data_IF_625710758283
#
_entry.id   IF_625710758283
#
_cell.length_a   1.000
_cell.length_b   1.000
_cell.length_c   1.000
_cell.angle_alpha   90.00
_cell.angle_beta   90.00
_cell.angle_gamma   90.00
#
_symmetry.space_group_name_H-M   'P 1'
#
loop_
_entity.id
_entity.type
_entity.pdbx_description
1 polymer ?
#
# COMPACT_ATOMS: atom_id res chain seq x y z
N UNK A 1 16.20 29.41 -11.32
CA UNK A 1 16.16 29.16 -9.46
C UNK A 1 15.69 27.59 -9.56
N UNK A 2 16.59 26.65 -9.56
CA UNK A 2 15.75 24.89 -9.06
C UNK A 2 15.31 25.24 -7.58
N UNK A 3 13.88 24.67 -7.65
CA UNK A 3 13.22 24.22 -6.67
C UNK A 3 13.84 23.22 -5.75
N UNK A 4 14.15 23.68 -4.87
CA UNK A 4 14.69 22.99 -3.61
C UNK A 4 13.70 21.25 -3.80
N UNK A 5 14.07 20.40 -3.04
CA UNK A 5 13.31 19.25 -2.71
C UNK A 5 11.88 19.38 -2.30
N UNK A 6 11.81 19.86 -1.34
CA UNK A 6 10.64 20.61 -0.22
C UNK A 6 9.95 21.03 -1.18
N UNK A 7 10.08 21.60 -2.28
CA UNK A 7 8.92 22.72 -3.14
C UNK A 7 8.45 22.18 -4.51
N UNK A 8 8.67 20.87 -4.46
CA UNK A 8 8.21 19.77 -5.94
C UNK A 8 7.23 19.62 -5.73
N UNK A 9 6.36 20.05 -6.97
CA UNK A 9 5.13 19.80 -7.26
C UNK A 9 4.54 18.54 -8.34
N UNK A 10 3.78 17.80 -8.05
CA UNK A 10 3.92 16.61 -9.56
C UNK A 10 3.14 17.22 -10.35
N UNK A 11 2.41 16.79 -11.46
CA UNK A 11 1.91 17.04 -12.36
C UNK A 11 0.25 16.72 -11.91
N UNK A 12 -0.72 17.16 -12.47
CA UNK A 12 -2.08 16.83 -12.08
C UNK A 12 -2.76 16.31 -13.30
N UNK A 13 -3.75 15.16 -12.96
CA UNK A 13 -4.50 14.63 -14.26
C UNK A 13 -5.20 15.94 -14.71
N UNK A 14 -4.99 15.93 -16.00
CA UNK A 14 -5.77 16.91 -16.58
C UNK A 14 -4.83 18.35 -17.32
N UNK A 15 -3.49 18.54 -16.72
CA UNK A 15 -2.69 19.56 -16.66
C UNK A 15 -2.54 19.37 -18.25
N UNK A 16 -2.16 20.48 -18.92
CA UNK A 16 -1.13 20.35 -20.24
C UNK A 16 0.01 19.50 -20.12
N UNK A 17 0.29 19.05 -21.43
CA UNK A 17 1.35 17.76 -21.05
C UNK A 17 2.43 18.88 -21.03
N UNK A 18 3.15 18.85 -20.56
CA UNK A 18 4.58 19.32 -20.33
C UNK A 18 5.94 18.52 -20.53
N UNK A 19 6.89 18.95 -21.27
CA UNK A 19 7.96 17.78 -21.72
C UNK A 19 8.19 16.63 -20.79
N UNK A 20 8.55 15.48 -21.47
CA UNK A 20 8.56 14.37 -20.55
C UNK A 20 9.80 14.53 -19.30
N UNK A 21 9.88 14.48 -18.65
CA UNK A 21 10.92 14.54 -17.30
C UNK A 21 11.15 13.05 -16.88
N UNK A 22 12.74 12.80 -16.68
CA UNK A 22 13.11 11.45 -16.46
C UNK A 22 12.55 11.64 -14.37
N UNK A 23 12.20 10.06 -14.19
CA UNK A 23 12.04 9.98 -12.72
C UNK A 23 12.88 10.80 -11.99
N UNK A 24 12.23 10.96 -10.22
CA UNK A 24 13.33 11.46 -9.33
C UNK A 24 14.14 10.04 -8.85
N UNK A 25 15.06 9.61 -8.96
CA UNK A 25 15.94 8.18 -8.40
C UNK A 25 14.82 8.45 -6.77
N UNK A 26 14.80 6.97 -6.28
CA UNK A 26 14.99 7.03 -5.20
C UNK A 26 15.94 6.80 -4.15
N UNK A 27 15.72 5.97 -2.83
CA UNK A 27 16.88 5.81 -1.87
C UNK A 27 17.79 4.66 -3.16
N UNK A 28 19.06 5.10 -2.39
CA UNK A 28 19.65 3.16 -2.47
C UNK A 28 19.41 1.80 -1.47
N UNK A 29 20.04 0.63 -1.90
CA UNK A 29 19.58 0.26 -0.76
C UNK A 29 20.90 0.18 0.47
N UNK A 30 21.83 0.96 0.16
CA UNK A 30 22.84 0.88 1.69
C UNK A 30 22.40 2.08 2.07
N UNK A 31 21.35 2.81 1.62
CA UNK A 31 21.17 4.16 2.43
C UNK A 31 20.09 3.78 3.54
N UNK A 32 19.13 2.72 2.62
CA UNK A 32 18.03 1.99 3.83
C UNK A 32 19.32 0.92 4.85
N UNK A 33 19.98 -0.31 4.10
CA UNK A 33 20.51 -0.97 4.44
C UNK A 33 21.31 -0.05 6.60
N UNK A 34 21.70 0.63 6.15
CA UNK A 34 22.51 1.93 6.98
C UNK A 34 21.44 2.47 8.12
N UNK A 35 20.31 2.63 7.99
CA UNK A 35 19.37 3.14 8.89
C UNK A 35 18.60 1.73 9.34
N UNK A 36 17.95 0.99 8.44
CA UNK A 36 17.21 -0.41 8.85
C UNK A 36 17.79 -1.79 9.21
N UNK A 37 19.38 -1.74 8.74
CA UNK A 37 19.79 -3.22 8.62
C UNK A 37 19.16 -4.07 7.59
N UNK A 38 19.56 -4.97 7.71
CA UNK A 38 18.80 -6.59 6.81
C UNK A 38 17.02 -6.61 7.35
N UNK A 39 16.27 -5.83 7.77
CA UNK A 39 14.80 -5.85 8.05
C UNK A 39 14.32 -6.73 6.84
N UNK A 40 14.51 -5.81 5.27
CA UNK A 40 14.20 -6.47 4.38
C UNK A 40 15.01 -7.77 3.81
N UNK A 41 14.03 -8.14 2.89
CA UNK A 41 14.80 -9.29 1.98
C UNK A 41 15.61 -8.26 1.19
N UNK A 42 16.61 -9.13 0.47
CA UNK A 42 16.84 -8.37 -1.15
C UNK A 42 16.14 -7.58 -1.73
N UNK A 43 16.64 -5.96 -2.17
CA UNK A 43 15.32 -5.45 -2.94
C UNK A 43 15.70 -6.34 -4.52
N UNK A 44 14.88 -6.79 -5.43
CA UNK A 44 14.33 -6.87 -6.83
C UNK A 44 13.85 -5.76 -7.47
N UNK A 45 14.32 -5.78 -8.73
CA UNK A 45 13.81 -4.50 -8.81
C UNK A 45 13.15 -4.20 -10.48
N UNK A 46 12.39 -3.70 -10.70
CA UNK A 46 11.14 -3.28 -12.13
C UNK A 46 11.64 -2.53 -12.62
N UNK A 47 11.95 -2.81 -13.76
CA UNK A 47 12.37 -1.39 -14.77
C UNK A 47 10.99 -1.00 -15.96
N UNK A 48 10.43 -0.17 -15.39
CA UNK A 48 9.50 0.28 -16.36
C UNK A 48 9.54 1.97 -17.58
N UNK A 49 8.98 2.35 -18.28
CA UNK A 49 9.17 3.51 -18.80
C UNK A 49 9.14 4.49 -18.33
N UNK A 50 8.48 4.18 -16.80
CA UNK A 50 7.60 5.60 -15.74
C UNK A 50 9.00 5.57 -14.90
N UNK A 51 9.96 4.54 -14.88
CA UNK A 51 10.83 4.38 -13.35
C UNK A 51 11.14 3.01 -13.04
N UNK A 52 12.23 2.83 -12.05
CA UNK A 52 12.68 1.79 -10.97
C UNK A 52 11.55 1.28 -10.06
N UNK A 53 10.93 0.41 -9.75
CA UNK A 53 10.18 -0.09 -8.41
C UNK A 53 10.70 -1.32 -7.76
N UNK A 54 10.98 -1.08 -6.62
CA UNK A 54 11.55 -2.13 -5.54
C UNK A 54 10.61 -3.05 -5.19
N UNK A 55 10.63 -4.24 -5.61
CA UNK A 55 9.66 -5.03 -4.73
C UNK A 55 10.95 -6.21 -4.48
N UNK A 56 10.43 -7.28 -3.09
CA UNK A 56 10.89 -7.99 -2.25
C UNK A 56 10.02 -8.93 -2.24
N UNK A 57 10.37 -10.31 -2.14
CA UNK A 57 10.21 -11.60 -2.62
C UNK A 57 10.34 -12.57 -1.10
N UNK A 58 9.14 -13.42 -0.19
CA UNK A 58 9.46 -14.14 0.49
C UNK A 58 9.05 -15.32 -0.52
N UNK A 59 9.98 -16.17 -1.21
CA UNK A 59 9.69 -17.45 -1.67
C UNK A 59 9.07 -18.60 -1.15
N UNK A 60 8.21 -19.70 -1.89
CA UNK A 60 7.70 -21.10 -1.09
C UNK A 60 8.99 -21.35 -0.65
N UNK A 61 8.50 -21.99 0.58
CA UNK A 61 9.90 -22.65 1.38
C UNK A 61 9.78 -23.82 0.39
N UNK A 62 11.11 -24.46 0.46
CA UNK A 62 11.51 -26.08 -0.43
C UNK A 62 10.89 -26.91 0.45
N UNK A 63 10.53 -27.85 -0.09
CA UNK A 63 9.93 -29.02 0.73
C UNK A 63 11.03 -29.55 1.32
N UNK A 64 10.84 -29.68 2.25
CA UNK A 64 11.90 -30.55 3.27
C UNK A 64 12.01 -31.86 2.76
N UNK A 65 12.94 -32.40 2.04
CA UNK A 65 13.08 -33.78 1.94
C UNK A 65 12.49 -35.18 2.01
N UNK A 66 11.31 -34.89 1.28
CA UNK A 66 10.07 -36.12 1.09
C UNK A 66 9.75 -36.29 0.54
N UNK A 67 9.88 -37.29 -0.20
CA UNK A 67 8.86 -38.05 -1.82
C UNK A 67 7.37 -38.23 -1.35
N UNK A 68 7.04 -38.08 -2.60
CA UNK A 68 4.92 -37.86 -2.90
C UNK A 68 4.15 -37.82 -1.97
N UNK A 69 3.24 -36.62 -2.09
CA UNK A 69 1.73 -36.73 -2.91
C UNK A 69 1.26 -35.32 -3.16
N UNK A 70 0.41 -36.05 -4.18
CA UNK A 70 -0.54 -35.48 -4.38
C UNK A 70 -0.51 -33.85 -4.49
N UNK A 71 0.10 -32.92 -5.42
CA UNK A 71 -0.40 -31.71 -5.88
C UNK A 71 -1.55 -31.24 -5.25
N UNK A 72 -2.42 -30.91 -3.86
CA UNK A 72 -3.53 -29.88 -3.88
C UNK A 72 -2.66 -28.79 -3.94
N UNK A 73 -2.90 -27.92 -4.21
CA UNK A 73 -2.39 -26.24 -4.51
C UNK A 73 -3.38 -25.76 -3.53
N UNK A 74 -2.65 -26.00 -2.51
CA UNK A 74 -3.31 -24.93 -1.62
C UNK A 74 -3.02 -23.54 -1.50
N UNK A 75 -4.51 -22.60 -1.50
CA UNK A 75 -4.53 -21.32 -1.09
C UNK A 75 -4.12 -20.93 -0.38
N UNK A 76 -3.33 -19.88 -0.48
CA UNK A 76 -2.72 -18.96 -1.32
C UNK A 76 -1.67 -19.58 -1.94
N UNK A 77 -1.58 -19.57 -3.24
CA UNK A 77 -0.18 -19.59 -4.00
C UNK A 77 0.80 -18.39 -4.22
N UNK A 78 -0.10 -17.44 -4.77
CA UNK A 78 0.76 -16.13 -4.86
C UNK A 78 -0.26 -15.07 -4.29
N UNK A 79 0.96 -14.31 -3.52
CA UNK A 79 0.42 -13.30 -2.06
C UNK A 79 1.49 -11.94 -2.98
N UNK A 80 0.00 -10.46 -3.45
CA UNK A 80 0.48 -9.55 -3.41
C UNK A 80 0.14 -8.35 -2.10
N UNK A 81 0.80 -7.89 -1.22
CA UNK A 81 0.88 -7.15 -0.42
C UNK A 81 1.22 -5.62 -0.81
N UNK A 82 0.41 -4.42 -0.81
CA UNK A 82 0.67 -3.33 -1.34
C UNK A 82 0.10 -2.42 0.18
N UNK A 83 1.23 -1.41 0.12
CA UNK A 83 1.09 -0.60 1.39
C UNK A 83 0.29 0.46 1.33
N UNK A 84 0.08 1.50 1.93
CA UNK A 84 -0.66 2.79 2.37
C UNK A 84 0.82 3.93 2.25
N UNK A 85 -0.09 5.16 2.21
CA UNK A 85 0.34 6.44 2.22
C UNK A 85 1.89 6.32 3.16
N UNK A 86 2.94 6.88 2.97
CA UNK A 86 4.15 7.06 3.99
C UNK A 86 4.52 6.08 4.42
N UNK A 87 4.17 4.72 4.51
CA UNK A 87 4.73 3.52 4.93
C UNK A 87 5.12 3.05 3.96
N UNK A 88 6.26 2.32 3.44
CA UNK A 88 6.82 1.35 2.31
C UNK A 88 6.32 -0.01 2.33
N UNK A 89 6.77 -0.77 1.52
CA UNK A 89 6.70 -2.32 1.91
C UNK A 89 7.26 -2.82 3.36
N UNK A 90 8.36 -2.25 3.90
CA UNK A 90 8.57 -2.72 5.33
C UNK A 90 7.72 -2.33 6.38
N UNK A 91 6.67 -1.22 6.35
CA UNK A 91 5.70 -1.55 7.04
C UNK A 91 4.55 -2.68 7.00
N UNK A 92 4.76 -3.40 5.73
CA UNK A 92 3.77 -4.77 5.71
C UNK A 92 4.39 -6.08 6.17
N UNK A 93 5.71 -5.71 6.09
CA UNK A 93 6.63 -6.65 6.49
C UNK A 93 6.02 -8.51 7.32
N UNK A 94 5.53 -7.55 8.94
CA UNK A 94 5.43 -7.80 9.80
C UNK A 94 4.00 -8.75 9.55
N UNK A 95 3.46 -8.12 8.91
CA UNK A 95 2.12 -9.20 7.89
C UNK A 95 2.34 -10.30 7.27
N UNK A 96 3.26 -9.73 6.52
CA UNK A 96 3.72 -10.99 5.22
C UNK A 96 4.10 -12.06 5.98
N UNK A 97 5.21 -11.39 6.58
CA UNK A 97 5.94 -12.54 7.58
C UNK A 97 4.93 -14.12 8.61
N UNK A 98 4.07 -13.20 8.71
CA UNK A 98 2.97 -13.94 9.66
C UNK A 98 2.14 -14.59 8.28
N UNK A 99 1.57 -14.30 7.68
CA UNK A 99 1.30 -15.19 6.31
C UNK A 99 1.94 -16.08 5.31
N UNK A 100 3.05 -15.89 5.65
CA UNK A 100 4.22 -16.92 4.92
C UNK A 100 4.82 -18.09 6.11
N UNK A 101 4.38 -17.95 7.09
CA UNK A 101 4.93 -18.81 8.43
C UNK A 101 3.31 -19.46 8.42
N UNK A 102 1.89 -19.25 7.94
CA UNK A 102 0.87 -19.67 8.06
C UNK A 102 0.48 -20.85 6.73
N UNK A 103 1.22 -19.97 5.52
CA UNK A 103 1.33 -20.77 4.24
C UNK A 103 2.72 -20.77 3.85
N UNK A 104 3.65 -21.98 4.08
CA UNK A 104 4.52 -21.55 3.72
C UNK A 104 5.20 -22.29 2.61
N UNK A 105 4.13 -22.53 1.37
CA UNK A 105 4.05 -22.77 0.12
C UNK A 105 3.45 -21.57 -0.65
N UNK A 106 3.21 -20.24 0.09
CA UNK A 106 3.05 -18.87 -0.62
C UNK A 106 4.18 -18.64 -1.22
N UNK A 107 4.04 -17.57 -2.18
CA UNK A 107 4.96 -17.07 -3.02
C UNK A 107 4.64 -15.81 -2.52
N UNK A 108 4.74 -15.03 -1.74
CA UNK A 108 4.55 -13.49 -0.80
C UNK A 108 5.42 -12.46 -1.97
N UNK A 109 4.88 -11.57 -2.05
CA UNK A 109 5.67 -10.27 -2.86
C UNK A 109 5.03 -9.15 -1.95
N UNK A 110 6.19 -8.22 -1.90
CA UNK A 110 5.74 -6.93 -1.53
C UNK A 110 6.38 -5.96 -2.29
N UNK A 111 5.65 -4.99 -2.56
CA UNK A 111 6.20 -3.68 -3.45
C UNK A 111 6.24 -2.58 -3.15
N UNK A 112 7.06 -1.71 -2.92
CA UNK A 112 7.35 -0.04 -2.42
C UNK A 112 6.46 0.65 -3.99
N UNK A 113 5.50 1.05 -3.96
CA UNK A 113 4.81 1.92 -4.87
C UNK A 113 5.48 3.32 -5.38
N UNK A 114 4.88 4.03 -6.06
CA UNK A 114 6.23 4.97 -6.50
C UNK A 114 5.90 6.20 -5.43
N UNK A 115 7.23 6.68 -5.44
CA UNK A 115 7.18 7.76 -4.59
C UNK A 115 7.62 7.43 -3.10
N UNK A 116 7.80 6.05 -3.26
CA UNK A 116 8.01 5.38 -1.77
C UNK A 116 9.34 4.52 -1.82
N UNK A 117 9.51 4.32 -0.61
CA UNK A 117 10.89 2.75 -0.09
C UNK A 117 11.95 3.41 -0.99
N UNK A 118 12.30 2.50 -2.21
CA UNK A 118 13.45 2.44 -2.54
C UNK A 118 12.60 2.74 -4.35
N UNK A 119 11.81 2.80 -4.45
CA UNK A 119 11.07 3.25 -5.89
C UNK A 119 11.22 4.59 -5.82
N UNK A 120 11.75 4.81 -7.29
CA UNK A 120 11.30 6.36 -8.20
C UNK A 120 10.07 6.64 -7.78
N UNK A 121 10.40 8.46 -8.34
CA UNK A 121 8.77 9.15 -8.61
C UNK A 121 8.82 9.02 -9.46
N UNK A 122 7.99 9.16 -10.52
CA UNK A 122 7.49 9.18 -11.66
C UNK A 122 7.18 11.00 -11.27
N UNK A 123 7.53 11.64 -12.52
CA UNK A 123 7.04 13.04 -12.83
C UNK A 123 6.24 13.10 -13.61
N UNK A 124 4.27 12.27 -13.05
CA UNK A 124 3.48 12.51 -14.24
C UNK A 124 2.39 12.01 -12.88
N UNK A 125 1.31 12.45 -13.46
CA UNK A 125 -0.26 12.33 -12.71
C UNK A 125 -0.11 11.14 -11.75
N UNK A 126 0.08 11.27 -10.36
CA UNK A 126 -0.32 10.08 -9.70
C UNK A 126 -1.40 9.98 -9.15
N UNK A 127 -2.88 9.04 -10.06
CA UNK A 127 -3.93 8.99 -10.52
C UNK A 127 -3.63 7.50 -10.07
N UNK A 128 -4.48 6.98 -9.55
CA UNK A 128 -4.49 5.47 -9.76
C UNK A 128 -4.24 4.58 -10.62
N UNK A 129 -4.81 4.81 -11.74
CA UNK A 129 -4.02 4.35 -13.35
C UNK A 129 -2.42 3.86 -13.38
N UNK A 130 -1.62 4.94 -12.73
CA UNK A 130 -0.16 4.87 -12.71
C UNK A 130 0.23 3.87 -12.11
N UNK A 131 -0.57 3.48 -10.15
CA UNK A 131 -0.26 2.84 -9.77
C UNK A 131 -0.75 0.80 -9.91
N UNK A 132 -1.77 1.18 -10.85
CA UNK A 132 -2.46 0.15 -11.70
C UNK A 132 -1.59 -0.56 -12.48
N UNK A 133 -0.86 0.20 -12.96
CA UNK A 133 0.22 -0.34 -14.29
C UNK A 133 1.15 -0.58 -14.02
N UNK A 134 1.32 -0.31 -12.62
CA UNK A 134 2.92 -0.62 -11.63
C UNK A 134 2.30 -2.44 -11.13
N UNK A 135 1.17 -2.33 -10.62
CA UNK A 135 0.49 -3.87 -10.30
C UNK A 135 0.77 -4.66 -11.55
N UNK A 136 0.48 -4.40 -12.72
CA UNK A 136 0.15 -4.75 -13.78
C UNK A 136 1.72 -5.34 -14.20
N UNK A 137 2.40 -4.56 -13.73
CA UNK A 137 4.04 -4.98 -14.90
C UNK A 137 4.62 -5.89 -13.73
N UNK A 138 4.28 -5.61 -12.46
CA UNK A 138 5.06 -6.63 -11.19
C UNK A 138 4.43 -8.04 -11.49
N UNK A 139 3.20 -8.00 -11.17
CA UNK A 139 2.18 -9.50 -11.83
C UNK A 139 3.15 -10.17 -12.86
N UNK A 140 2.93 -9.35 -14.14
CA UNK A 140 3.59 -9.88 -15.23
C UNK A 140 5.67 -10.36 -15.51
N UNK A 141 5.90 -9.85 -14.25
CA UNK A 141 7.73 -9.87 -14.52
C UNK A 141 7.72 -11.00 -13.30
N UNK A 142 6.82 -11.44 -12.41
CA UNK A 142 6.75 -12.46 -11.70
C UNK A 142 5.51 -13.97 -12.36
N UNK A 143 5.55 -13.23 -13.48
CA UNK A 143 4.84 -14.74 -14.43
C UNK A 143 3.23 -15.25 -13.66
N UNK A 144 2.54 -14.04 -12.88
CA UNK A 144 1.47 -14.42 -11.86
C UNK A 144 0.26 -13.93 -12.73
N UNK A 145 -0.10 -14.72 -13.90
CA UNK A 145 -1.39 -14.43 -14.50
C UNK A 145 -2.19 -14.22 -13.44
N UNK A 146 -2.62 -14.10 -12.04
CA UNK A 146 -3.16 -13.37 -11.01
C UNK A 146 -2.56 -14.09 -9.57
N UNK A 147 -3.16 -12.96 -8.80
CA UNK A 147 -2.89 -13.44 -6.81
C UNK A 147 -4.21 -12.91 -6.24
N UNK A 148 -3.66 -13.19 -4.88
CA UNK A 148 -4.40 -13.12 -4.02
C UNK A 148 -4.02 -11.58 -3.34
N UNK A 149 -4.69 -10.30 -2.92
CA UNK A 149 -3.91 -9.14 -2.98
C UNK A 149 -4.45 -9.09 -1.61
N UNK A 150 -3.38 -8.37 -0.72
CA UNK A 150 -3.95 -7.80 0.69
C UNK A 150 -3.20 -5.97 0.54
N UNK A 151 -4.22 -5.41 0.34
CA UNK A 151 -3.77 -3.86 0.46
C UNK A 151 -4.10 -3.63 1.80
N UNK A 152 -3.29 -2.63 2.43
CA UNK A 152 -3.79 -1.45 3.26
C UNK A 152 -3.85 -0.10 3.04
N UNK A 153 -5.08 0.63 4.04
CA UNK A 153 -5.10 2.07 3.88
C UNK A 153 -5.04 2.57 2.14
N UNK A 154 -4.39 3.26 1.83
CA UNK A 154 -4.20 3.24 0.06
C UNK A 154 -4.15 2.39 -0.63
N UNK A 155 -3.32 1.52 -0.51
CA UNK A 155 -3.37 0.37 -0.65
C UNK A 155 -4.83 -0.72 -0.96
N UNK A 156 -5.05 -0.37 -0.05
CA UNK A 156 -6.91 -0.83 0.12
C UNK A 156 -7.52 -0.33 -1.31
N UNK A 157 -7.77 0.94 -1.37
CA UNK A 157 -8.47 1.90 -2.40
C UNK A 157 -7.30 1.41 -3.97
N UNK A 158 -6.41 1.02 -3.84
CA UNK A 158 -5.82 1.00 -5.09
C UNK A 158 -6.03 -0.81 -5.19
N UNK A 159 -6.33 -1.61 -4.20
CA UNK A 159 -6.76 -3.09 -4.40
C UNK A 159 -7.96 -3.04 -5.00
N UNK A 160 -9.08 -2.32 -4.47
CA UNK A 160 -10.13 -2.33 -5.07
C UNK A 160 -10.57 -1.53 -6.14
N UNK A 161 -10.06 -0.82 -7.00
CA UNK A 161 -9.87 0.29 -8.08
C UNK A 161 -9.05 -1.40 -9.51
N UNK A 162 -8.39 -2.15 -9.01
CA UNK A 162 -7.61 -2.67 -9.16
C UNK A 162 -8.57 -4.21 -9.51
N UNK A 163 -9.04 -4.52 -8.57
CA UNK A 163 -9.83 -5.94 -8.53
C UNK A 163 -11.49 -5.17 -9.60
N UNK A 164 -11.82 -4.15 -9.25
CA UNK A 164 -12.68 -4.00 -10.33
C UNK A 164 -12.62 -3.91 -11.55
N UNK A 165 -11.50 -2.98 -12.13
CA UNK A 165 -11.04 -2.72 -13.50
C UNK A 165 -10.40 -4.24 -14.06
N UNK A 166 -9.99 -4.88 -13.73
CA UNK A 166 -8.72 -6.09 -13.61
C UNK A 166 -9.16 -7.47 -13.14
N UNK A 167 -10.65 -8.13 -12.91
CA UNK A 167 -11.18 -8.92 -12.08
C UNK A 167 -10.18 -10.47 -12.54
N UNK A 168 -9.64 -10.68 -13.94
CA UNK A 168 -9.01 -11.79 -14.10
C UNK A 168 -7.87 -11.70 -13.29
N UNK A 169 -7.11 -10.85 -13.04
CA UNK A 169 -5.88 -10.77 -12.70
C UNK A 169 -5.68 -11.32 -11.11
N UNK A 170 -7.47 -11.18 -10.21
CA UNK A 170 -7.58 -11.20 -8.93
C UNK A 170 -7.69 -12.83 -8.25
N UNK A 171 -7.56 -13.23 -7.65
CA UNK A 171 -8.06 -14.66 -6.90
C UNK A 171 -9.16 -14.26 -5.90
N UNK A 172 -8.33 -13.22 -5.11
CA UNK A 172 -8.85 -13.08 -4.08
C UNK A 172 -8.44 -11.62 -3.32
N UNK A 173 -9.12 -10.53 -2.40
CA UNK A 173 -8.70 -9.72 -1.89
C UNK A 173 -8.82 -9.41 -0.36
N UNK A 174 -7.83 -8.95 0.23
CA UNK A 174 -8.42 -8.62 2.00
C UNK A 174 -7.86 -6.63 1.30
N UNK A 175 -8.66 -6.35 2.25
CA UNK A 175 -8.48 -4.89 2.08
C UNK A 175 -8.08 -4.66 3.85
N UNK A 176 -7.26 -4.08 4.17
CA UNK A 176 -7.00 -3.54 5.93
C UNK A 176 -7.09 -2.25 5.77
N UNK A 177 -7.56 -1.96 7.02
CA UNK A 177 -8.03 -0.73 6.95
C UNK A 177 -8.33 0.75 5.91
N UNK A 178 -9.18 -0.07 4.55
CA UNK A 178 -8.71 0.47 3.42
C UNK A 178 -9.19 2.46 3.39
N UNK A 179 -8.19 2.82 2.84
CA UNK A 179 -8.94 4.66 1.95
C UNK A 179 -10.00 4.40 0.70
N UNK A 180 -10.15 5.40 0.76
CA UNK A 180 -10.92 5.11 -0.48
C UNK A 180 -12.57 6.26 -0.70
N UNK A 181 -12.92 6.32 1.27
CA UNK A 181 -14.27 6.38 1.59
C UNK A 181 -14.16 7.62 2.35
N UNK A 182 -13.20 8.12 2.79
CA UNK A 182 -13.08 9.72 2.69
C UNK A 182 -13.83 10.68 2.26
N UNK A 183 -14.80 11.64 2.79
CA UNK A 183 -15.38 12.73 2.46
C UNK A 183 -14.43 13.74 1.90
N UNK A 184 -14.50 14.23 0.86
CA UNK A 184 -13.57 15.89 0.14
C UNK A 184 -14.71 16.81 0.92
N UNK A 185 -15.65 16.62 0.70
CA UNK A 185 -16.45 17.71 1.06
C UNK A 185 -16.99 18.32 2.47
N UNK A 186 -16.63 17.12 3.06
CA UNK A 186 -16.10 16.82 4.99
C UNK A 186 -15.40 17.77 5.46
N UNK A 187 -14.04 18.13 4.40
CA UNK A 187 -12.94 19.36 4.71
C UNK A 187 -13.56 20.69 4.50
N UNK A 188 -12.77 21.81 5.51
CA UNK A 188 -12.69 23.21 5.52
C UNK A 188 -13.14 23.46 3.91
N UNK A 189 -13.54 25.02 3.36
CA UNK A 189 -13.29 25.74 2.39
C UNK A 189 -11.78 25.39 2.20
N UNK A 190 -10.84 25.91 2.97
CA UNK A 190 -9.38 26.15 2.78
C UNK A 190 -8.94 24.58 2.55
N UNK A 191 -9.36 24.00 3.34
CA UNK A 191 -8.60 22.55 2.93
C UNK A 191 -9.58 21.99 1.23
N UNK A 192 -10.00 21.86 1.34
CA UNK A 192 -11.10 21.93 -0.04
C UNK A 192 -9.83 22.47 -1.08
N UNK A 193 -9.49 23.93 -0.73
CA UNK A 193 -8.62 24.42 -1.80
C UNK A 193 -7.17 23.67 -1.92
N UNK A 194 -6.46 23.32 -0.75
CA UNK A 194 -5.38 22.54 -0.61
C UNK A 194 -5.56 21.49 -1.98
N UNK A 195 -6.95 20.71 -1.32
CA UNK A 195 -7.04 19.56 -2.48
C UNK A 195 -7.17 19.41 -3.93
N UNK A 196 -7.34 20.80 -4.31
CA UNK A 196 -7.97 21.31 -5.30
C UNK A 196 -6.50 21.87 -6.25
N UNK A 197 -5.37 22.28 -5.94
CA UNK A 197 -4.31 22.94 -5.77
C UNK A 197 -4.25 24.11 -6.91
N UNK A 198 -3.56 24.55 -7.40
CA UNK A 198 -3.17 25.36 -8.64
C UNK A 198 -3.71 26.93 -7.95
N UNK A 199 -2.75 26.96 -7.06
CA UNK A 199 -3.06 27.96 -5.96
C UNK A 199 -1.52 28.53 -5.89
N UNK A 200 -1.02 29.21 -6.22
CA UNK A 200 0.82 30.18 -5.88
C UNK A 200 1.56 29.35 -4.91
N UNK A 201 3.02 29.70 -5.09
CA UNK A 201 4.06 28.17 -4.68
C UNK A 201 3.40 28.64 -2.43
N UNK A 202 3.23 29.66 -2.16
CA UNK A 202 2.69 30.22 -1.20
C UNK A 202 1.63 28.50 -0.44
N UNK A 203 0.50 28.56 -1.26
CA UNK A 203 -0.87 27.77 -1.06
C UNK A 203 -0.60 26.04 -1.40
N UNK A 204 0.75 25.86 -2.22
CA UNK A 204 1.27 24.55 -2.49
C UNK A 204 1.81 23.86 -0.85
N UNK A 205 3.06 24.89 -0.53
CA UNK A 205 3.50 24.82 0.85
C UNK A 205 2.77 24.43 2.08
N UNK A 206 1.31 25.33 2.05
CA UNK A 206 0.54 25.06 3.00
C UNK A 206 -0.29 23.62 3.05
N UNK A 207 -0.75 23.16 1.70
CA UNK A 207 -1.47 22.29 1.10
C UNK A 207 -0.66 20.95 1.88
N UNK A 208 1.15 20.90 1.06
CA UNK A 208 1.91 19.73 1.74
C UNK A 208 1.56 19.85 3.05
N UNK A 209 2.02 20.93 4.09
CA UNK A 209 2.08 20.86 5.29
C UNK A 209 0.49 19.90 5.97
N UNK A 210 -0.42 20.71 5.80
CA UNK A 210 -1.73 20.42 6.02
C UNK A 210 -1.72 18.75 5.75
N UNK A 211 -1.70 18.25 4.37
CA UNK A 211 -1.99 16.83 3.77
C UNK A 211 -0.62 15.94 4.95
N UNK A 212 0.42 16.22 5.20
CA UNK A 212 1.43 15.70 6.07
C UNK A 212 0.68 15.32 7.46
N UNK A 213 -0.02 16.57 7.94
CA UNK A 213 -0.36 16.76 9.39
C UNK A 213 -1.70 15.83 9.48
N UNK A 214 -2.40 15.67 8.42
CA UNK A 214 -3.23 15.21 8.39
C UNK A 214 -3.36 13.88 8.38
N UNK A 215 -2.21 13.46 7.58
CA UNK A 215 -1.91 11.73 7.54
C UNK A 215 -0.72 11.22 9.00
N UNK A 216 -0.06 12.15 9.65
CA UNK A 216 0.15 11.98 10.70
C UNK A 216 -0.37 11.98 12.10
N UNK A 217 -2.33 12.37 11.87
CA UNK A 217 -2.77 12.82 13.02
C UNK A 217 -2.23 13.94 14.34
N UNK A 218 -0.98 14.39 13.63
CA UNK A 218 -0.31 15.67 14.19
C UNK A 218 0.96 15.75 14.01
N UNK A 219 1.99 16.28 14.89
CA UNK A 219 3.15 16.11 14.37
C UNK A 219 4.07 14.70 14.84
N UNK A 220 5.03 14.48 13.81
CA UNK A 220 5.53 13.12 13.70
C UNK A 220 6.57 12.70 14.40
N UNK A 221 6.15 12.22 15.83
CA UNK A 221 7.16 11.99 16.83
C UNK A 221 8.08 10.47 16.74
N UNK A 222 9.36 10.51 16.26
CA UNK A 222 10.02 9.06 16.53
C UNK A 222 10.25 9.08 17.49
N UNK A 223 9.75 7.36 18.44
CA UNK A 223 10.49 7.01 19.83
C UNK A 223 12.13 6.92 19.82
N UNK A 224 12.47 7.27 21.23
CA UNK A 224 13.84 7.66 21.34
C UNK A 224 14.63 6.27 21.51
N UNK A 225 13.71 5.52 21.35
CA UNK A 225 14.26 3.96 21.63
C UNK A 225 14.51 2.98 20.35
N UNK A 226 13.94 3.79 19.23
CA UNK A 226 13.82 2.86 17.50
C UNK A 226 14.79 2.59 17.05
N UNK A 227 16.08 2.65 16.87
CA UNK A 227 17.02 2.17 16.61
C UNK A 227 17.28 0.89 17.64
N UNK A 228 17.09 0.45 18.93
CA UNK A 228 16.85 -0.44 19.57
C UNK A 228 15.97 -1.37 18.91
N UNK A 229 14.84 -0.95 18.96
CA UNK A 229 13.67 -1.69 18.29
C UNK A 229 13.86 -2.45 17.12
N UNK A 230 14.40 -1.24 16.05
CA UNK A 230 15.13 -1.75 15.11
C UNK A 230 16.19 -2.89 14.74
N UNK A 231 17.19 -2.55 16.05
CA UNK A 231 17.99 -4.25 15.86
C UNK A 231 17.33 -5.12 16.47
N UNK A 232 16.24 -5.05 17.53
CA UNK A 232 15.49 -6.00 17.28
C UNK A 232 14.69 -6.95 16.28
N UNK A 233 14.73 -6.11 15.18
CA UNK A 233 13.77 -7.09 14.52
C UNK A 233 12.47 -5.90 13.98
N UNK A 234 12.08 -5.05 14.58
CA UNK A 234 10.83 -4.06 14.63
C UNK A 234 10.98 -3.72 14.18
N UNK A 235 9.65 -3.14 13.32
CA UNK A 235 9.24 -2.18 12.35
C UNK A 235 8.71 -1.18 12.97
N UNK A 236 9.59 0.31 12.69
CA UNK A 236 9.06 1.53 13.52
C UNK A 236 8.96 2.36 13.00
N UNK A 237 7.18 2.29 12.67
CA UNK A 237 6.66 3.09 11.22
C UNK A 237 7.07 4.48 11.15
N UNK A 238 7.24 5.34 12.39
CA UNK A 238 7.29 6.69 12.48
C UNK A 238 8.74 7.05 12.08
N UNK A 239 10.13 6.04 12.32
CA UNK A 239 11.27 5.96 11.97
C UNK A 239 11.62 5.46 10.40
N UNK A 240 10.72 5.17 10.03
CA UNK A 240 10.63 4.63 8.42
C UNK A 240 10.19 6.04 7.89
N UNK A 241 8.75 6.70 8.41
CA UNK A 241 8.32 7.82 8.08
C UNK A 241 9.22 9.12 7.91
N UNK A 242 9.66 9.43 8.83
CA UNK A 242 10.91 10.17 9.22
C UNK A 242 12.34 10.33 8.02
N UNK A 243 12.73 8.74 7.76
CA UNK A 243 13.66 8.52 7.19
C UNK A 243 13.31 8.97 5.63
N UNK A 244 11.97 8.57 4.90
CA UNK A 244 11.29 8.87 4.02
C UNK A 244 11.67 10.38 3.55
N UNK A 245 11.10 11.11 4.58
CA UNK A 245 10.71 12.43 4.00
C UNK A 245 12.55 13.26 4.34
N UNK A 246 13.47 12.70 4.52
CA UNK A 246 14.59 13.44 4.67
C UNK A 246 15.83 12.41 3.25
N UNK A 247 15.24 10.79 3.11
CA UNK A 247 16.39 10.53 2.22
C UNK A 247 15.74 10.28 0.46
N UNK A 248 14.41 10.62 0.97
CA UNK A 248 13.34 10.21 -0.45
C UNK A 248 13.30 11.58 -1.30
N UNK A 249 14.33 12.00 -2.29
CA UNK A 249 13.48 13.15 -2.77
C UNK A 249 12.53 14.25 -3.16
N UNK A 250 11.79 12.66 -4.10
CA UNK A 250 10.04 12.66 -4.48
C UNK A 250 9.02 12.42 -3.71
N UNK A 251 9.21 12.01 -2.35
CA UNK A 251 8.32 11.20 -1.34
C UNK A 251 7.20 12.07 -1.39
N UNK A 252 7.74 13.34 -0.70
CA UNK A 252 6.40 14.23 -0.20
C UNK A 252 5.79 14.97 -1.19
N UNK A 253 6.30 15.33 -2.37
CA UNK A 253 5.49 15.69 -3.56
C UNK A 253 4.44 14.30 -4.32
N UNK A 254 4.89 12.72 -3.81
CA UNK A 254 4.30 11.81 -4.11
C UNK A 254 3.17 11.81 -3.29
N UNK A 255 3.91 11.44 -1.80
CA UNK A 255 2.39 11.56 -0.95
C UNK A 255 1.07 12.88 -0.81
N UNK A 256 2.04 13.81 -0.98
CA UNK A 256 0.74 15.12 -1.51
C UNK A 256 -0.09 14.94 -3.03
N UNK A 257 0.49 14.17 -3.93
CA UNK A 257 -0.12 13.83 -5.04
C UNK A 257 -1.04 12.69 -5.34
N UNK A 258 -0.32 12.01 -4.38
CA UNK A 258 -1.17 10.10 -4.25
C UNK A 258 -2.51 11.10 -3.19
N UNK A 259 -2.64 12.06 -2.19
CA UNK A 259 -3.78 12.15 -1.44
C UNK A 259 -4.73 13.13 -1.67
N UNK A 260 -4.19 13.95 -3.28
CA UNK A 260 -4.75 14.43 -3.78
C UNK A 260 -5.98 13.55 -4.95
N UNK A 261 -5.12 12.72 -5.60
CA UNK A 261 -5.59 12.24 -7.09
C UNK A 261 -5.48 10.58 -7.00
N UNK A 262 -5.59 10.12 -6.34
CA UNK A 262 -5.26 8.81 -6.68
C UNK A 262 -6.07 7.81 -6.22
N UNK A 263 -7.39 8.09 -5.59
CA UNK A 263 -8.31 7.68 -4.96
C UNK A 263 -8.24 7.59 -3.60
N UNK A 264 -7.68 8.29 -2.87
CA UNK A 264 -7.91 8.82 -1.12
C UNK A 264 -9.05 8.42 -0.72
N UNK A 265 -10.29 8.99 -1.51
CA UNK A 265 -10.99 9.70 -1.25
C UNK A 265 -12.69 9.77 -2.02
N UNK A 266 -13.94 9.81 -2.07
CA UNK A 266 -14.99 9.49 -2.63
C UNK A 266 -14.99 8.55 -3.98
N UNK A 267 -14.15 7.33 -3.55
CA UNK A 267 -14.07 6.63 -4.45
C UNK A 267 -15.78 4.82 -4.27
N UNK A 268 -16.39 5.63 -4.06
CA UNK A 268 -17.59 4.65 -3.69
C UNK A 268 -18.23 3.77 -4.63
N UNK A 269 -17.85 4.40 -6.09
CA UNK A 269 -18.17 3.37 -7.09
C UNK A 269 -17.35 2.13 -7.29
N UNK A 270 -15.92 2.47 -7.32
CA UNK A 270 -15.21 1.23 -7.37
C UNK A 270 -15.21 0.25 -6.24
N UNK A 271 -15.15 0.93 -4.82
CA UNK A 271 -16.46 -0.39 -4.03
C UNK A 271 -17.16 -0.87 -4.25
N UNK A 272 -18.34 -0.50 -4.88
CA UNK A 272 -19.30 -1.21 -5.43
C UNK A 272 -19.17 -2.10 -6.59
N UNK A 273 -18.22 -1.29 -7.52
CA UNK A 273 -18.11 -2.05 -8.48
C UNK A 273 -16.89 -3.49 -8.32
N UNK A 274 -16.11 -3.47 -7.27
CA UNK A 274 -15.36 -4.64 -6.84
C UNK A 274 -16.18 -5.22 -6.09
N UNK A 275 -17.11 -5.10 -5.34
CA UNK A 275 -18.19 -6.20 -4.70
C UNK A 275 -18.79 -6.71 -5.99
N UNK A 276 -19.34 -6.30 -6.44
CA UNK A 276 -20.07 -6.97 -7.69
C UNK A 276 -19.08 -7.63 -8.87
N UNK A 277 -18.04 -7.85 -8.78
CA UNK A 277 -17.03 -8.77 -9.56
C UNK A 277 -17.26 -10.14 -9.10
N UNK A 278 -17.85 -10.00 -7.76
CA UNK A 278 -17.90 -11.63 -7.09
C UNK A 278 -16.82 -12.32 -6.55
N UNK A 279 -15.92 -11.58 -6.83
CA UNK A 279 -14.02 -11.88 -6.53
C UNK A 279 -13.84 -12.04 -5.34
N UNK A 280 -13.66 -13.12 -4.14
CA UNK A 280 -13.89 -13.79 -2.90
C UNK A 280 -13.10 -12.33 -2.10
N UNK A 281 -13.89 -11.80 -1.16
CA UNK A 281 -13.25 -10.65 -0.58
C UNK A 281 -13.42 -10.23 1.25
N UNK A 282 -12.25 -10.03 1.73
CA UNK A 282 -12.54 -9.75 3.41
C UNK A 282 -12.12 -8.49 3.56
N UNK A 283 -12.94 -7.70 4.39
CA UNK A 283 -12.53 -6.57 5.20
C UNK A 283 -11.72 -6.61 6.68
N UNK A 284 -10.72 -5.88 6.69
CA UNK A 284 -10.44 -6.12 8.43
C UNK A 284 -10.24 -4.56 8.89
N UNK A 285 -10.72 -3.89 9.60
CA UNK A 285 -11.02 -2.40 10.28
C UNK A 285 -10.50 -2.64 11.73
N UNK A 286 -9.80 -1.63 12.14
CA UNK A 286 -9.23 -1.28 13.62
C UNK A 286 -10.85 -0.44 14.17
N UNK A 287 -10.89 -1.22 15.25
CA UNK A 287 -12.44 -0.29 16.06
C UNK A 287 -12.38 0.85 15.99
N UNK A 288 -11.16 1.39 16.33
CA UNK A 288 -11.29 2.73 16.37
C UNK A 288 -10.66 3.75 15.66
N UNK A 289 -10.20 2.68 14.22
CA UNK A 289 -10.14 3.58 12.84
C UNK A 289 -11.72 4.48 12.22
N UNK A 290 -11.58 5.65 11.92
CA UNK A 290 -12.33 6.58 11.58
C UNK A 290 -12.66 7.03 10.07
N UNK A 291 -11.61 5.80 9.17
CA UNK A 291 -11.79 6.25 7.82
C UNK A 291 -12.72 5.80 7.18
N UNK A 292 -13.48 4.52 7.54
CA UNK A 292 -14.88 3.51 6.99
C UNK A 292 -15.16 2.87 8.49
N UNK A 293 -16.33 2.75 7.72
CA UNK A 293 -17.21 2.00 8.84
C UNK A 293 -17.61 0.70 7.97
N UNK A 294 -17.97 -0.14 9.71
CA UNK A 294 -18.33 -1.68 8.85
C UNK A 294 -19.55 -1.97 8.35
N UNK A 295 -20.51 -0.48 8.87
CA UNK A 295 -22.41 -0.28 8.10
C UNK A 295 -21.87 -0.04 6.71
N UNK A 296 -21.33 1.25 6.74
CA UNK A 296 -21.07 1.70 5.46
C UNK A 296 -20.19 0.40 4.12
N UNK A 297 -19.75 -0.10 4.74
CA UNK A 297 -19.12 -0.97 3.70
C UNK A 297 -19.74 -2.32 3.61
N UNK A 298 -20.69 -2.64 4.50
CA UNK A 298 -22.03 -3.79 4.11
C UNK A 298 -22.87 -3.09 3.30
N UNK A 299 -23.19 -1.78 3.01
CA UNK A 299 -23.80 -0.76 2.39
C UNK A 299 -23.49 -0.89 0.43
N UNK A 300 -21.68 -0.99 0.73
CA UNK A 300 -21.26 -0.56 -0.39
C UNK A 300 -21.12 -2.64 -0.93
N UNK A 301 -21.72 -3.36 -0.44
CA UNK A 301 -21.84 -4.50 -0.48
C UNK A 301 -20.45 -5.53 -0.49
N UNK A 302 -19.68 -5.32 0.69
CA UNK A 302 -18.70 -6.28 1.31
C UNK A 302 -19.53 -6.79 2.33
N UNK A 303 -19.66 -8.16 2.48
CA UNK A 303 -20.41 -9.07 3.51
C UNK A 303 -19.26 -9.65 4.48
N UNK A 304 -17.87 -10.09 4.29
CA UNK A 304 -17.25 -10.66 5.28
C UNK A 304 -15.74 -9.20 5.77
N UNK A 305 -16.53 -8.69 6.99
CA UNK A 305 -15.87 -7.38 7.38
C UNK A 305 -15.50 -7.67 8.77
N UNK A 306 -14.23 -7.82 9.47
CA UNK A 306 -14.05 -8.08 10.53
C UNK A 306 -13.65 -6.91 11.05
N UNK A 307 -13.39 -6.94 12.53
CA UNK A 307 -13.32 -5.24 13.16
C UNK A 307 -12.44 -6.12 14.65
N UNK A 308 -11.18 -5.50 14.56
CA UNK A 308 -10.09 -5.71 15.75
C UNK A 308 -10.37 -4.28 16.63
N UNK A 309 -10.65 -4.64 18.02
CA UNK A 309 -11.03 -3.96 18.91
C UNK A 309 -9.92 -3.34 19.34
N UNK A 310 -10.05 -1.69 20.02
CA UNK A 310 -9.24 -0.99 20.66
C UNK A 310 -7.84 -0.46 19.61
N UNK A 311 -8.22 -1.15 18.26
CA UNK A 311 -7.12 -1.02 17.19
C UNK A 311 -7.92 0.36 16.60
N UNK A 312 -6.23 1.39 16.09
CA UNK A 312 -6.34 2.45 14.80
C UNK A 312 -6.41 1.84 13.87
N UNK A 313 -5.94 2.98 13.00
CA UNK A 313 -5.75 2.74 11.64
C UNK A 313 -4.27 1.99 10.96
N UNK A 314 -2.93 1.92 12.32
CA UNK A 314 -1.86 1.05 12.74
C UNK A 314 -2.66 -0.53 12.53
N UNK A 315 -3.72 -0.71 12.95
CA UNK A 315 -4.06 -2.13 12.35
C UNK A 315 -2.93 -3.41 12.52
N UNK A 316 -2.51 -2.97 10.99
CA UNK A 316 -1.68 -4.04 9.71
C UNK A 316 -0.16 -4.19 10.50
N UNK A 317 0.15 -3.49 11.55
CA UNK A 317 1.35 -3.90 12.26
C UNK A 317 1.15 -3.77 13.72
N UNK A 318 0.21 -2.81 14.11
CA UNK A 318 -0.08 -3.23 15.59
C UNK A 318 -0.30 -4.32 16.30
N UNK A 319 -1.88 -5.03 15.34
CA UNK A 319 -1.78 -6.03 15.59
C UNK A 319 -2.25 -7.53 14.44
N UNK A 320 -0.75 -7.92 14.00
CA UNK A 320 -0.19 -8.64 13.31
C UNK A 320 -0.51 -10.24 13.64
N UNK A 321 -1.01 -10.34 14.75
CA UNK A 321 -1.55 -11.67 14.73
C UNK A 321 -3.16 -12.06 14.53
N UNK A 322 -3.80 -10.98 14.97
CA UNK A 322 -5.12 -11.08 14.71
C UNK A 322 -5.44 -10.73 13.10
N UNK A 323 -4.87 -9.82 12.67
CA UNK A 323 -4.97 -9.60 11.41
C UNK A 323 -4.86 -10.53 10.61
N UNK A 324 -3.24 -11.34 10.54
CA UNK A 324 -3.07 -12.75 9.91
C UNK A 324 -3.71 -13.93 10.27
N UNK A 325 -4.56 -14.15 11.57
CA UNK A 325 -5.57 -14.93 11.72
C UNK A 325 -6.80 -14.72 11.16
N UNK A 326 -7.08 -13.60 10.54
CA UNK A 326 -8.80 -13.53 9.94
C UNK A 326 -8.26 -13.92 8.36
N UNK A 327 -7.34 -13.27 8.54
CA UNK A 327 -7.03 -13.72 6.65
C UNK A 327 -6.40 -15.05 6.24
N UNK A 328 -5.90 -15.82 7.24
CA UNK A 328 -5.47 -17.53 7.44
C UNK A 328 -7.29 -18.20 7.54
N UNK A 329 -7.88 -17.72 8.27
CA UNK A 329 -9.11 -18.46 8.49
C UNK A 329 -9.90 -18.19 6.80
N UNK A 330 -9.83 -16.86 6.46
CA UNK A 330 -10.67 -16.52 5.17
C UNK A 330 -10.14 -17.49 4.12
N UNK A 331 -8.79 -17.58 3.82
CA UNK A 331 -8.33 -18.12 2.83
C UNK A 331 -8.23 -20.06 3.05
N UNK A 332 -8.29 -20.15 4.68
CA UNK A 332 -8.77 -21.58 4.57
C UNK A 332 -10.04 -21.99 4.19
N UNK A 333 -10.87 -21.31 4.20
CA UNK A 333 -12.38 -21.39 4.07
C UNK A 333 -12.45 -21.48 2.80
N UNK A 334 -12.09 -20.50 1.83
CA UNK A 334 -11.99 -20.56 0.17
C UNK A 334 -11.08 -21.77 -0.24
N UNK A 335 -9.82 -22.44 0.24
CA UNK A 335 -9.40 -23.58 -0.22
C UNK A 335 -10.53 -24.86 0.01
N UNK A 336 -11.26 -24.89 1.07
CA UNK A 336 -12.22 -25.73 1.07
C UNK A 336 -13.64 -25.84 0.34
N UNK A 337 -14.01 -24.70 0.01
CA UNK A 337 -15.01 -24.48 -0.70
C UNK A 337 -14.53 -24.56 -2.31
N UNK A 338 -13.46 -24.39 -2.53
CA UNK A 338 -12.89 -24.90 -4.43
C UNK A 338 -12.75 -26.56 -4.01
N UNK A 339 -12.11 -27.22 -2.91
CA UNK A 339 -11.85 -28.57 -3.30
C UNK A 339 -13.40 -29.59 -2.78
N UNK A 340 -14.64 -29.16 -2.36
CA UNK A 340 -15.73 -29.67 -2.58
C UNK A 340 -16.83 -29.65 -3.81
#
# INVERSE_FOLDING_TARGET
MSLGPSDLVLPRPGAAPGSPKPPIPGPTETAFASTFGALLPPASYLHTPTGKAAYYELPPASPAGTTTTTTTTTTPARVLLIHGVQTPALGMLPLARALHAAFPRAHVALLDLWGHGLSDTPVVPHAAALFHALLDALLDRLAWPAAHLVGYSFGGALTVGYAASRPARVRSFVLVAPAGLLRARAFTPEQQAYLRGGGGGGDERAARDWVLGFLEGGELVVPGDWRERVGRGEVVAEAVRAWQMREHPGHVASVVAVFRDAGVMDIDAEFVAAARTGIPSLVVLGGLDDLCSEAQLKELGFADVAVVPQAGHGVVRERVPEVAGFIRDFWTKLDRANSS
#
